data_IF_024531928027
#
_entry.id   IF_024531928027
#
_cell.length_a   1.000
_cell.length_b   1.000
_cell.length_c   1.000
_cell.angle_alpha   90.00
_cell.angle_beta   90.00
_cell.angle_gamma   90.00
#
_symmetry.space_group_name_H-M   'P 1'
#
loop_
_entity.id
_entity.type
_entity.pdbx_description
1 polymer ?
#
# COMPACT_ATOMS: atom_id res chain seq x y z
N UNK A 1 -50.85 -22.80 25.38
CA UNK A 1 -50.18 -22.73 24.19
C UNK A 1 -49.11 -21.26 24.62
N UNK A 2 -47.64 -22.17 24.90
CA UNK A 2 -46.36 -20.88 25.58
C UNK A 2 -46.24 -20.18 24.10
N UNK A 3 -46.23 -19.32 23.36
CA UNK A 3 -45.23 -19.08 22.61
C UNK A 3 -44.41 -18.52 22.74
N UNK A 4 -43.13 -19.60 22.59
CA UNK A 4 -41.90 -19.58 22.82
C UNK A 4 -41.36 -18.47 21.27
N UNK A 5 -41.14 -17.13 21.24
CA UNK A 5 -40.54 -16.26 20.73
C UNK A 5 -39.21 -16.66 20.47
N UNK A 6 -38.50 -16.36 19.53
CA UNK A 6 -36.72 -16.74 18.86
C UNK A 6 -36.56 -15.33 18.93
N UNK A 7 -35.42 -15.31 20.29
CA UNK A 7 -34.34 -13.92 20.01
C UNK A 7 -34.07 -14.02 18.65
N UNK A 8 -33.91 -12.95 17.80
CA UNK A 8 -33.94 -12.83 16.24
C UNK A 8 -32.47 -12.08 17.06
N UNK A 9 -31.20 -12.87 17.09
CA UNK A 9 -29.99 -12.21 16.84
C UNK A 9 -29.94 -11.42 15.84
N UNK A 10 -30.27 -9.61 15.83
CA UNK A 10 -29.69 -9.12 15.04
C UNK A 10 -28.14 -8.72 14.60
N UNK A 11 -27.71 -9.43 13.99
CA UNK A 11 -26.10 -9.12 13.29
C UNK A 11 -26.47 -8.29 12.48
N UNK A 12 -26.10 -6.61 13.73
CA UNK A 12 -26.13 -5.30 13.22
C UNK A 12 -24.60 -5.25 12.92
N UNK A 13 -23.83 -5.69 11.87
CA UNK A 13 -22.84 -5.60 10.93
C UNK A 13 -22.60 -3.91 11.28
N UNK A 14 -22.20 -3.07 12.35
CA UNK A 14 -21.87 -2.18 11.59
C UNK A 14 -20.70 -2.15 10.83
N UNK A 15 -20.51 -1.67 10.19
CA UNK A 15 -19.46 -1.24 9.08
C UNK A 15 -18.36 -0.50 9.57
N UNK A 16 -17.26 -1.15 9.90
CA UNK A 16 -15.96 -0.20 10.23
C UNK A 16 -15.40 0.69 9.15
N UNK A 17 -15.60 2.10 9.97
CA UNK A 17 -15.03 3.34 9.31
C UNK A 17 -13.36 3.36 9.42
N UNK A 18 -13.31 3.90 8.06
CA UNK A 18 -11.21 4.06 8.66
C UNK A 18 -11.08 5.57 7.62
N UNK A 19 -10.05 5.75 8.10
CA UNK A 19 -9.27 6.95 7.75
C UNK A 19 -8.19 6.53 6.74
N UNK A 20 -8.22 7.05 5.83
CA UNK A 20 -6.79 7.05 4.99
C UNK A 20 -6.05 8.22 5.25
N UNK A 21 -4.70 7.75 5.15
CA UNK A 21 -3.58 8.91 5.09
C UNK A 21 -2.34 8.01 4.44
N UNK A 22 -1.99 9.43 3.43
CA UNK A 22 -0.75 9.12 2.66
C UNK A 22 0.63 9.07 3.49
N UNK A 23 1.39 7.62 3.28
CA UNK A 23 2.07 7.24 4.00
C UNK A 23 3.76 7.57 2.91
N UNK A 24 5.09 7.95 3.97
CA UNK A 24 5.55 7.93 3.19
C UNK A 24 6.85 6.47 3.47
N UNK A 25 7.39 5.95 2.23
CA UNK A 25 8.21 5.35 1.54
C UNK A 25 9.43 5.02 2.41
N UNK A 26 9.85 4.53 3.43
CA UNK A 26 11.08 4.74 4.07
C UNK A 26 12.29 4.03 3.39
N UNK A 27 11.72 3.06 2.88
CA UNK A 27 12.86 2.18 2.15
C UNK A 27 12.19 0.82 1.29
N UNK A 28 13.37 0.71 0.02
CA UNK A 28 12.90 0.07 -1.22
C UNK A 28 13.60 -1.03 -1.74
N UNK A 29 13.46 -1.91 -1.28
CA UNK A 29 14.06 -3.54 -2.21
C UNK A 29 14.02 -4.03 -3.10
N UNK A 30 14.93 -3.66 -4.41
CA UNK A 30 14.71 -4.22 -6.00
C UNK A 30 15.32 -5.12 -5.36
N UNK A 31 14.73 -6.45 -6.20
CA UNK A 31 15.24 -7.42 -6.52
C UNK A 31 16.53 -7.94 -7.52
N UNK A 32 16.47 -7.17 -8.44
CA UNK A 32 17.35 -6.93 -9.40
C UNK A 32 17.01 -5.56 -10.42
N UNK A 33 18.15 -4.62 -11.18
CA UNK A 33 17.51 -3.79 -11.79
C UNK A 33 17.07 -3.89 -13.26
N UNK A 34 17.22 -5.20 -13.49
CA UNK A 34 16.92 -5.55 -15.02
C UNK A 34 15.70 -6.66 -14.81
N UNK A 35 14.47 -6.56 -15.95
CA UNK A 35 14.12 -7.22 -16.47
C UNK A 35 13.79 -7.67 -17.87
N UNK A 36 13.00 -8.53 -18.10
CA UNK A 36 12.18 -9.09 -19.32
C UNK A 36 10.62 -8.21 -19.57
N UNK A 37 10.58 -7.42 -20.87
CA UNK A 37 9.08 -7.32 -21.22
C UNK A 37 8.16 -8.00 -20.94
N UNK A 38 7.22 -7.56 -20.32
CA UNK A 38 5.92 -8.11 -19.75
C UNK A 38 5.99 -9.35 -18.34
N UNK A 39 7.84 -9.00 -17.58
CA UNK A 39 7.57 -9.68 -16.54
C UNK A 39 7.50 -9.03 -15.50
N UNK A 40 7.11 -9.41 -14.26
CA UNK A 40 6.57 -8.72 -13.33
C UNK A 40 8.02 -8.71 -12.16
N UNK A 41 8.40 -7.45 -11.85
CA UNK A 41 9.26 -7.22 -10.62
C UNK A 41 8.23 -7.18 -9.08
N UNK A 42 8.52 -8.11 -8.77
CA UNK A 42 7.94 -7.53 -6.92
C UNK A 42 9.11 -7.21 -6.20
N UNK A 43 8.57 -5.50 -5.60
CA UNK A 43 9.73 -4.80 -5.39
C UNK A 43 8.86 -4.84 -3.77
N UNK A 44 9.84 -4.93 -2.42
CA UNK A 44 9.56 -4.56 -1.57
C UNK A 44 9.55 -3.19 -0.98
N UNK A 45 8.67 -2.51 -0.06
CA UNK A 45 8.28 -1.14 0.12
C UNK A 45 8.09 -1.38 1.46
N UNK A 46 9.05 -0.98 2.40
CA UNK A 46 8.90 -0.59 3.79
C UNK A 46 8.39 0.96 4.05
N UNK A 47 7.31 0.78 5.25
CA UNK A 47 6.96 2.33 5.54
C UNK A 47 6.50 2.03 7.14
N UNK A 48 5.91 2.80 7.56
CA UNK A 48 5.84 3.27 9.06
C UNK A 48 3.89 3.57 9.10
N UNK A 49 3.24 2.86 9.99
CA UNK A 49 2.37 3.32 10.10
C UNK A 49 2.34 3.92 11.91
N UNK A 50 1.94 4.81 12.08
CA UNK A 50 1.59 6.31 13.17
C UNK A 50 1.48 5.20 14.53
N UNK A 51 0.93 4.51 14.31
CA UNK A 51 0.09 3.30 15.68
C UNK A 51 -0.30 2.32 15.17
N UNK A 52 -0.19 1.34 16.23
CA UNK A 52 -0.64 -0.28 16.08
C UNK A 52 -1.75 -0.11 14.93
N UNK A 53 -2.78 0.10 14.65
CA UNK A 53 -3.68 0.14 14.14
C UNK A 53 -3.35 0.00 12.51
N UNK A 54 -2.44 1.10 12.55
CA UNK A 54 -2.41 1.42 10.86
C UNK A 54 -2.21 -0.08 10.06
N UNK A 55 -3.02 0.01 9.20
CA UNK A 55 -2.99 -1.37 8.25
C UNK A 55 -1.97 -0.59 6.89
N UNK A 56 -1.94 -1.13 5.72
CA UNK A 56 -1.82 -0.75 4.42
C UNK A 56 -2.96 -0.67 3.65
N UNK A 57 -3.17 -0.05 2.79
CA UNK A 57 -4.47 0.29 2.09
C UNK A 57 -4.23 -0.36 0.90
N UNK A 58 -3.45 0.08 0.24
CA UNK A 58 -3.12 0.33 -1.23
C UNK A 58 -1.93 1.01 -1.44
N UNK A 59 -1.45 1.07 -2.59
CA UNK A 59 -0.12 1.81 -3.95
C UNK A 59 -1.62 2.58 -4.67
N UNK A 60 -0.84 3.72 -4.90
CA UNK A 60 -1.31 4.56 -5.80
C UNK A 60 -0.51 5.14 -6.64
N UNK A 61 -0.48 4.67 -8.32
CA UNK A 61 -0.03 4.83 -9.15
C UNK A 61 -0.09 6.50 -10.52
N UNK A 62 0.81 7.24 -10.59
CA UNK A 62 0.64 7.93 -11.73
C UNK A 62 1.79 7.93 -12.55
N UNK A 63 1.19 7.77 -13.82
CA UNK A 63 2.16 7.68 -14.53
C UNK A 63 2.32 9.18 -14.76
N UNK A 64 4.12 10.21 -15.04
CA UNK A 64 4.17 11.44 -15.24
C UNK A 64 4.84 11.55 -16.67
N UNK A 65 4.88 10.34 -17.25
CA UNK A 65 5.50 10.57 -18.60
C UNK A 65 5.20 8.54 -19.06
N UNK A 66 5.87 8.69 -20.16
CA UNK A 66 5.75 7.24 -20.78
C UNK A 66 6.54 6.53 -19.80
N UNK A 67 7.53 6.56 -19.79
CA UNK A 67 8.61 5.54 -18.49
C UNK A 67 8.93 6.02 -17.06
N UNK A 68 8.16 7.04 -16.55
CA UNK A 68 8.23 7.78 -14.91
C UNK A 68 7.12 7.66 -14.34
N UNK A 69 7.23 6.77 -13.39
CA UNK A 69 6.10 5.93 -12.81
C UNK A 69 6.14 6.95 -11.25
N UNK A 70 4.81 7.01 -10.45
CA UNK A 70 5.15 7.72 -9.13
C UNK A 70 4.37 6.58 -8.51
N UNK A 71 4.72 6.27 -7.12
CA UNK A 71 4.15 5.43 -6.46
C UNK A 71 4.01 6.16 -5.04
N UNK A 72 2.73 5.97 -4.85
CA UNK A 72 2.56 6.84 -3.16
C UNK A 72 1.64 5.42 -2.43
N UNK A 73 2.05 5.21 -0.89
CA UNK A 73 1.62 4.12 -0.32
C UNK A 73 0.58 5.10 0.53
N UNK A 74 -0.48 4.32 1.21
CA UNK A 74 -1.85 4.59 2.03
C UNK A 74 -2.31 3.57 2.81
N UNK A 75 -1.79 4.42 3.84
CA UNK A 75 -2.42 3.47 5.04
C UNK A 75 -3.32 3.76 5.94
N UNK A 76 -4.14 2.96 5.70
CA UNK A 76 -5.88 3.01 6.77
C UNK A 76 -5.57 2.82 8.39
N UNK A 77 -6.74 3.86 9.27
CA UNK A 77 -6.66 3.88 10.80
C UNK A 77 -8.24 3.25 10.45
N UNK A 78 -8.58 2.80 12.17
CA UNK A 78 -10.03 2.79 12.20
C UNK A 78 -10.30 3.91 12.87
N UNK A 79 -11.55 4.53 13.06
CA UNK A 79 -11.90 5.94 13.10
C UNK A 79 -12.35 5.97 14.76
N UNK A 80 -12.81 4.66 14.89
CA UNK A 80 -13.17 3.86 16.36
C UNK A 80 -12.18 2.79 16.91
N UNK A 81 -12.36 3.07 18.12
CA UNK A 81 -11.26 2.20 18.69
C UNK A 81 -9.93 2.26 19.67
N UNK A 82 -9.34 1.93 20.31
CA UNK A 82 -8.25 2.40 21.07
C UNK A 82 -7.12 1.63 20.53
N UNK A 83 -6.15 2.52 20.00
CA UNK A 83 -4.90 2.27 19.19
C UNK A 83 -3.39 2.11 19.69
N UNK A 84 -3.06 1.34 20.63
CA UNK A 84 -1.69 1.60 21.01
C UNK A 84 -0.80 2.42 20.20
N UNK A 85 -0.08 3.50 20.95
CA UNK A 85 0.36 4.76 20.40
C UNK A 85 2.22 4.19 19.66
N UNK A 86 2.39 2.95 19.11
CA UNK A 86 3.46 2.21 18.77
C UNK A 86 3.51 2.36 17.42
N UNK A 87 4.87 3.04 17.23
CA UNK A 87 4.91 3.53 15.55
C UNK A 87 5.10 1.81 15.17
N UNK A 88 4.24 0.98 13.47
CA UNK A 88 4.67 -0.13 13.38
C UNK A 88 4.81 0.10 12.14
N UNK A 89 6.12 -0.75 12.03
CA UNK A 89 6.61 -1.41 10.39
C UNK A 89 5.67 -1.59 9.47
N UNK A 90 5.52 -1.43 8.57
CA UNK A 90 4.28 -2.01 7.26
C UNK A 90 5.32 -2.28 6.17
N UNK A 91 5.34 -3.50 5.82
CA UNK A 91 6.25 -4.34 4.59
C UNK A 91 4.90 -4.45 3.56
N UNK A 92 5.14 -4.28 2.30
CA UNK A 92 4.31 -4.56 1.35
C UNK A 92 5.16 -4.95 0.13
N UNK A 93 4.56 -5.81 -0.99
CA UNK A 93 5.18 -5.63 -1.98
C UNK A 93 3.97 -4.74 -3.01
N UNK A 94 5.28 -4.15 -3.85
CA UNK A 94 4.72 -3.54 -5.01
C UNK A 94 4.88 -3.88 -5.85
N UNK A 95 4.28 -4.72 -6.84
CA UNK A 95 4.42 -5.62 -8.14
C UNK A 95 4.55 -4.98 -9.15
N UNK A 96 5.76 -4.07 -10.06
CA UNK A 96 5.70 -3.61 -11.48
C UNK A 96 5.71 -4.39 -12.45
N UNK A 97 4.85 -4.10 -13.40
CA UNK A 97 4.55 -4.41 -14.91
C UNK A 97 5.39 -3.85 -15.82
N UNK A 98 6.15 -3.36 -16.67
CA UNK A 98 6.27 -2.71 -18.11
C UNK A 98 5.40 -3.03 -19.49
N UNK A 99 4.98 -1.96 -19.61
CA UNK A 99 4.28 -2.40 -20.95
C UNK A 99 5.15 -2.76 -22.15
N UNK A 100 6.47 -1.88 -22.60
CA UNK A 100 7.25 -2.09 -23.15
C UNK A 100 8.33 -2.17 -22.80
N UNK A 101 10.02 -2.35 -23.44
CA UNK A 101 10.99 -2.45 -23.24
C UNK A 101 11.46 -0.88 -23.30
N UNK A 102 12.63 -0.68 -22.69
CA UNK A 102 13.03 1.19 -22.30
C UNK A 102 13.28 0.97 -21.01
N UNK A 103 13.91 2.17 -20.77
CA UNK A 103 14.42 2.76 -19.01
C UNK A 103 13.43 3.27 -18.57
N UNK A 104 13.06 2.26 -17.39
CA UNK A 104 11.91 2.88 -16.28
C UNK A 104 12.41 3.94 -15.47
N UNK A 105 12.08 4.88 -14.35
CA UNK A 105 12.34 5.66 -13.00
C UNK A 105 10.59 5.37 -12.43
N UNK A 106 10.81 4.79 -11.44
CA UNK A 106 10.41 4.16 -10.57
C UNK A 106 10.49 5.47 -8.92
N UNK A 107 9.14 6.47 -9.21
CA UNK A 107 9.52 7.02 -8.08
C UNK A 107 8.38 6.76 -6.74
N UNK A 108 9.17 6.57 -5.98
CA UNK A 108 8.16 5.93 -4.05
C UNK A 108 8.54 7.27 -3.63
N UNK A 109 6.97 7.73 -3.24
CA UNK A 109 6.67 8.84 -2.29
C UNK A 109 7.34 8.50 -0.95
N UNK A 110 8.37 9.00 -0.18
CA UNK A 110 8.95 9.35 0.91
C UNK A 110 8.69 10.19 1.70
N UNK A 111 7.79 10.82 2.02
CA UNK A 111 7.10 12.01 3.00
C UNK A 111 8.27 13.19 3.02
N UNK A 112 8.37 13.48 1.92
CA UNK A 112 8.47 14.61 1.12
C UNK A 112 9.28 14.90 -0.09
N UNK A 113 10.81 14.46 -0.76
CA UNK A 113 11.36 14.02 -1.65
C UNK A 113 11.01 12.81 -2.27
N UNK A 114 11.24 11.79 -3.41
CA UNK A 114 10.96 10.72 -4.03
C UNK A 114 12.15 9.72 -3.89
N UNK A 115 12.09 8.61 -2.98
CA UNK A 115 13.61 7.23 -3.78
C UNK A 115 12.81 6.99 -4.57
N UNK A 116 14.02 7.65 -5.98
CA UNK A 116 13.97 6.95 -7.24
C UNK A 116 14.86 5.70 -7.54
N UNK A 117 14.31 5.34 -8.47
CA UNK A 117 15.30 3.45 -8.51
C UNK A 117 15.05 3.32 -10.51
N UNK A 118 15.80 2.84 -10.86
CA UNK A 118 15.89 2.70 -12.45
C UNK A 118 15.91 1.12 -12.93
N UNK A 119 14.77 1.17 -13.24
CA UNK A 119 14.85 -0.74 -14.07
C UNK A 119 15.12 -0.35 -15.77
N UNK A 120 15.40 -1.45 -16.07
CA UNK A 120 16.16 -1.44 -17.39
C UNK A 120 15.35 -2.66 -17.83
N UNK A 121 14.23 -2.55 -18.78
CA UNK A 121 13.48 -3.60 -19.41
C UNK A 121 13.77 -4.01 -20.64
N UNK A 122 14.53 -5.06 -20.89
CA UNK A 122 14.62 -5.56 -22.16
C UNK A 122 13.44 -6.18 -22.83
#
# INVERSE_FOLDING_TARGET
>A
MLLVLPLVYACNNKKEEFDEKLAGIQFVRIPFSEIRNGETMSIKAVMAASNECGEFNRFEEKWVDENTLEIKAYIRYPKEGVCAQVIKTVEKIYDFTPKKAGTYILKFYAGGPYISKRITVR
#
